data_IF_445966803245
#
_entry.id   IF_445966803245
#
_cell.length_a   1.000
_cell.length_b   1.000
_cell.length_c   1.000
_cell.angle_alpha   90.00
_cell.angle_beta   90.00
_cell.angle_gamma   90.00
#
_symmetry.space_group_name_H-M   'P 1'
#
loop_
_entity.id
_entity.type
_entity.pdbx_description
1 polymer ?
#
# COMPACT_ATOMS: atom_id res chain seq x y z
N UNK A 1 -4.35 -2.84 10.57
CA UNK A 1 -5.58 -2.87 10.87
C UNK A 1 -6.44 -2.38 9.73
N UNK A 2 -6.21 -1.68 8.88
CA UNK A 2 -6.76 -1.66 7.63
C UNK A 2 -6.67 -2.34 6.11
N UNK A 3 -6.02 -3.87 6.79
CA UNK A 3 -6.07 -4.39 5.35
C UNK A 3 -6.59 -6.11 5.24
N UNK A 4 -8.00 -6.11 6.48
CA UNK A 4 -8.91 -6.81 6.43
C UNK A 4 -9.90 -6.92 5.80
N UNK A 5 -10.00 -7.80 4.98
CA UNK A 5 -11.98 -7.68 3.83
C UNK A 5 -12.69 -8.02 4.79
N UNK A 6 -12.80 -8.33 5.98
CA UNK A 6 -13.92 -8.43 7.16
C UNK A 6 -14.66 -7.40 6.83
N UNK A 7 -14.63 -6.08 6.98
CA UNK A 7 -14.96 -4.53 6.87
C UNK A 7 -16.08 -4.53 5.86
N UNK A 8 -15.79 -5.46 4.88
CA UNK A 8 -16.66 -5.31 3.47
C UNK A 8 -17.46 -6.54 3.51
N UNK A 9 -17.69 -7.01 4.48
CA UNK A 9 -18.70 -8.50 4.70
C UNK A 9 -17.83 -9.56 3.85
N UNK A 10 -16.74 -9.64 3.62
CA UNK A 10 -16.23 -10.96 2.39
C UNK A 10 -14.81 -11.67 3.84
N UNK A 11 -14.91 -12.70 3.68
CA UNK A 11 -14.06 -13.45 4.59
C UNK A 11 -13.11 -14.27 3.84
N UNK A 12 -11.92 -14.33 3.95
CA UNK A 12 -11.12 -15.59 3.22
C UNK A 12 -10.61 -16.17 4.72
N UNK A 13 -10.81 -17.86 3.80
CA UNK A 13 -10.17 -19.27 4.54
C UNK A 13 -9.28 -19.59 3.64
N UNK A 14 -8.11 -19.22 4.79
CA UNK A 14 -6.81 -19.79 3.76
C UNK A 14 -7.45 -21.96 3.84
N UNK A 15 -6.83 -22.22 2.89
CA UNK A 15 -6.98 -24.13 3.06
C UNK A 15 -5.33 -24.46 3.87
N UNK A 16 -5.87 -25.26 4.99
CA UNK A 16 -4.74 -25.85 5.96
C UNK A 16 -3.39 -26.75 4.85
N UNK A 17 -3.84 -27.03 4.55
CA UNK A 17 -2.87 -28.65 3.57
C UNK A 17 -1.99 -27.07 2.44
N UNK A 18 -2.72 -26.72 1.59
CA UNK A 18 -2.30 -26.04 0.44
C UNK A 18 -2.90 -24.61 0.92
N UNK A 19 -1.34 -23.52 1.34
CA UNK A 19 -1.26 -22.23 1.81
C UNK A 19 -1.57 -21.07 0.51
N UNK A 20 -1.67 -21.50 -1.13
CA UNK A 20 -1.61 -21.51 -1.68
C UNK A 20 -3.08 -21.01 -2.30
N UNK A 21 -4.02 -21.95 -1.57
CA UNK A 21 -5.28 -21.86 -2.09
C UNK A 21 -6.33 -21.13 -1.06
N UNK A 22 -6.97 -19.91 -1.47
CA UNK A 22 -7.69 -19.49 -0.10
C UNK A 22 -9.52 -19.93 -1.03
N UNK A 23 -10.88 -20.04 0.14
CA UNK A 23 -11.83 -19.81 -0.08
C UNK A 23 -12.54 -18.49 0.18
N UNK A 24 -13.42 -17.82 -1.06
CA UNK A 24 -13.70 -16.38 -0.50
C UNK A 24 -15.16 -16.72 -0.76
N UNK A 25 -15.56 -16.44 1.04
CA UNK A 25 -16.77 -16.16 1.37
C UNK A 25 -17.47 -14.67 1.52
N UNK A 26 -18.14 -14.34 0.29
CA UNK A 26 -18.61 -13.03 0.03
C UNK A 26 -19.82 -12.87 0.92
N UNK A 27 -20.28 -11.61 1.41
CA UNK A 27 -21.66 -11.34 2.30
C UNK A 27 -21.96 -12.02 3.64
N UNK A 28 -20.75 -12.63 3.85
CA UNK A 28 -21.29 -13.58 5.12
C UNK A 28 -21.64 -12.43 6.20
N UNK A 29 -21.53 -11.72 6.40
CA UNK A 29 -21.83 -10.26 7.26
C UNK A 29 -22.24 -9.22 7.23
N UNK A 30 -22.92 -8.20 7.75
CA UNK A 30 -22.88 -6.86 7.34
C UNK A 30 -22.08 -6.00 7.42
N UNK A 31 -21.71 -5.74 6.19
CA UNK A 31 -20.55 -4.62 5.68
C UNK A 31 -20.36 -3.93 6.97
N UNK A 32 -19.20 -3.33 7.61
CA UNK A 32 -18.93 -2.07 8.32
C UNK A 32 -18.89 -0.32 7.28
N UNK A 33 -17.76 -1.25 6.48
CA UNK A 33 -17.95 -0.01 5.28
C UNK A 33 -17.90 -0.55 3.86
N UNK A 34 -17.94 0.49 2.86
CA UNK A 34 -18.44 -0.42 1.94
C UNK A 34 -17.50 -0.60 0.93
N UNK A 35 -17.21 -1.46 -0.29
CA UNK A 35 -16.11 -1.82 -0.97
C UNK A 35 -15.00 -0.95 -1.31
N UNK A 36 -16.25 0.41 -1.58
CA UNK A 36 -15.13 1.36 -2.70
C UNK A 36 -14.08 2.21 -1.83
N UNK A 37 -14.74 2.50 -0.34
CA UNK A 37 -13.87 3.01 0.76
C UNK A 37 -12.77 2.62 1.21
N UNK A 38 -12.97 0.98 1.34
CA UNK A 38 -11.95 0.31 1.28
C UNK A 38 -11.31 0.50 0.41
N UNK A 39 -11.16 0.09 -0.85
CA UNK A 39 -10.47 0.26 -2.03
C UNK A 39 -9.80 1.85 -2.28
N UNK A 40 -10.57 2.54 -1.93
CA UNK A 40 -9.42 4.42 -1.66
C UNK A 40 -8.68 4.27 -0.54
N UNK A 41 -8.88 3.41 0.10
CA UNK A 41 -7.91 3.50 1.47
C UNK A 41 -6.62 2.60 1.07
N UNK A 42 -6.90 1.78 0.59
CA UNK A 42 -5.75 0.88 0.10
C UNK A 42 -5.07 1.64 -0.98
N UNK A 43 -5.31 2.52 -1.91
CA UNK A 43 -4.65 3.19 -3.01
C UNK A 43 -3.49 4.15 -2.46
N UNK A 44 -4.36 4.44 -0.95
CA UNK A 44 -3.83 5.93 -0.44
C UNK A 44 -2.68 5.44 0.58
N UNK A 45 -2.69 4.54 1.33
CA UNK A 45 -1.98 3.81 1.66
C UNK A 45 -0.48 3.19 0.73
N UNK A 46 -0.68 2.64 0.25
CA UNK A 46 0.40 2.28 -0.87
C UNK A 46 0.94 3.58 -1.71
N UNK A 47 0.15 4.90 -1.72
CA UNK A 47 0.43 5.94 -2.47
C UNK A 47 1.62 6.31 -1.08
N UNK A 48 1.09 6.26 -0.02
CA UNK A 48 1.81 6.95 1.57
C UNK A 48 2.79 6.02 1.71
N UNK A 49 3.25 4.89 1.53
CA UNK A 49 4.76 3.92 1.80
C UNK A 49 5.50 4.57 0.95
N UNK A 50 6.45 4.83 1.39
CA UNK A 50 7.93 4.95 0.86
C UNK A 50 8.43 3.42 0.30
N UNK A 51 7.41 2.98 -0.78
CA UNK A 51 7.96 2.27 -1.26
C UNK A 51 8.66 2.02 -3.17
N UNK A 52 9.96 2.06 -2.75
CA UNK A 52 10.64 1.68 -4.62
C UNK A 52 10.02 0.85 -5.19
N UNK A 53 10.26 0.60 -6.42
CA UNK A 53 10.22 -0.04 -7.60
C UNK A 53 10.56 -1.71 -7.51
N UNK A 54 11.29 -2.08 -6.48
CA UNK A 54 11.75 -3.25 -6.35
C UNK A 54 11.70 -3.72 -4.75
N UNK A 55 10.87 -2.98 -3.92
CA UNK A 55 9.99 -3.74 -2.62
C UNK A 55 10.97 -3.02 -1.71
N UNK A 56 12.26 -2.11 -2.19
CA UNK A 56 12.99 -1.24 -1.29
C UNK A 56 12.27 -0.32 -0.96
N UNK A 57 12.56 -0.09 0.47
CA UNK A 57 12.08 1.64 1.25
C UNK A 57 12.91 2.28 0.39
N UNK A 58 12.59 3.13 -0.21
CA UNK A 58 13.13 4.35 -0.48
C UNK A 58 14.26 4.71 0.67
N UNK A 59 15.21 4.88 0.60
CA UNK A 59 16.35 5.58 1.63
C UNK A 59 16.07 6.91 2.10
N UNK A 60 15.43 8.01 1.42
CA UNK A 60 14.92 8.92 1.25
C UNK A 60 14.35 8.81 2.91
N UNK A 61 15.18 9.11 4.16
CA UNK A 61 15.61 9.93 5.24
C UNK A 61 15.76 11.00 5.20
N UNK A 62 14.22 11.90 5.44
CA UNK A 62 14.10 13.41 5.89
C UNK A 62 15.03 13.57 6.93
N UNK A 63 16.39 13.16 6.90
CA UNK A 63 17.36 13.75 8.04
C UNK A 63 17.69 15.14 7.53
N UNK A 64 16.76 16.09 7.59
CA UNK A 64 16.42 17.41 7.97
C UNK A 64 17.93 18.57 7.63
N UNK A 65 19.22 17.98 7.01
CA UNK A 65 19.97 18.57 6.40
C UNK A 65 21.09 19.14 5.46
N UNK A 66 21.15 18.40 4.45
CA UNK A 66 21.49 18.04 3.23
C UNK A 66 20.66 18.29 1.63
N UNK A 67 19.31 18.23 1.98
CA UNK A 67 18.78 18.43 0.72
C UNK A 67 18.54 19.58 0.09
N UNK A 68 19.37 21.10 0.46
CA UNK A 68 18.94 22.09 0.04
C UNK A 68 20.46 22.55 -0.54
N UNK A 69 21.26 21.81 -0.91
CA UNK A 69 22.54 22.09 -1.56
C UNK A 69 22.82 21.74 -3.02
N UNK A 70 21.76 20.73 -3.58
CA UNK A 70 22.22 20.19 -4.82
C UNK A 70 21.42 20.56 -6.06
N UNK A 71 20.90 21.77 -6.01
CA UNK A 71 19.69 22.13 -6.94
C UNK A 71 20.47 22.79 -7.77
N UNK A 72 21.70 23.12 -7.62
CA UNK A 72 21.99 24.24 -8.67
C UNK A 72 22.78 23.74 -9.56
N UNK A 73 23.01 22.16 -9.71
CA UNK A 73 24.48 21.79 -10.24
C UNK A 73 23.55 20.82 -11.63
N UNK A 74 22.23 20.29 -11.74
CA UNK A 74 21.52 19.61 -12.32
C UNK A 74 20.79 20.12 -14.16
N UNK A 75 20.90 21.82 -14.15
CA UNK A 75 20.73 22.09 -14.96
C UNK A 75 21.50 22.77 -15.92
N UNK A 76 22.86 22.01 -16.35
CA UNK A 76 23.52 22.70 -16.90
C UNK A 76 24.20 22.02 -18.09
N UNK A 77 23.16 20.93 -18.22
CA UNK A 77 23.50 19.71 -19.15
C UNK A 77 22.73 19.20 -20.03
N UNK A 78 21.63 20.12 -20.41
CA UNK A 78 20.87 19.95 -21.62
C UNK A 78 20.64 20.82 -22.67
N UNK A 79 21.71 21.44 -22.98
CA UNK A 79 21.39 22.19 -24.62
C UNK A 79 22.08 21.06 -25.69
#
# INVERSE_FOLDING_TARGET
>A
MLENEKYTGSVKLLDSVNKENYYLLKDNHEAIITEEVFNKVQKEKVSRINLGEKNNRNSRKYSSKFSCKNKEMDNKYEE
#
